data_IF_473633628347
#
_entry.id   IF_473633628347
#
_cell.length_a   1.000
_cell.length_b   1.000
_cell.length_c   1.000
_cell.angle_alpha   90.00
_cell.angle_beta   90.00
_cell.angle_gamma   90.00
#
_symmetry.space_group_name_H-M   'P 1'
#
loop_
_entity.id
_entity.type
_entity.pdbx_description
1 polymer ?
#
# COMPACT_ATOMS: atom_id res chain seq x y z
N UNK A 1 4.50 -2.30 13.92
CA UNK A 1 5.06 -3.60 14.59
C UNK A 1 6.84 -3.43 14.31
N UNK A 2 7.67 -4.52 14.82
CA UNK A 2 8.70 -4.34 14.98
C UNK A 2 9.41 -4.03 13.58
N UNK A 3 9.41 -4.81 12.55
CA UNK A 3 10.02 -4.43 11.30
C UNK A 3 9.67 -2.80 10.72
N UNK A 4 8.32 -2.50 10.99
CA UNK A 4 8.12 -0.95 10.61
C UNK A 4 8.85 -0.22 11.69
N UNK A 5 8.63 -0.52 12.69
CA UNK A 5 9.49 0.74 13.91
C UNK A 5 11.07 1.01 13.68
N UNK A 6 11.05 -0.44 13.38
CA UNK A 6 12.96 -0.45 12.94
C UNK A 6 13.35 0.39 11.36
N UNK A 7 12.61 -0.05 10.70
CA UNK A 7 12.47 1.15 9.21
C UNK A 7 12.03 2.64 9.67
N UNK A 8 10.89 2.90 10.19
CA UNK A 8 10.72 3.89 10.67
C UNK A 8 11.45 5.11 11.75
N UNK A 9 12.13 4.47 12.26
CA UNK A 9 13.24 4.82 13.11
C UNK A 9 14.65 5.83 12.16
N UNK A 10 14.35 5.34 10.75
CA UNK A 10 15.10 6.16 10.39
C UNK A 10 14.80 8.00 9.74
N UNK A 11 15.53 8.48 9.75
CA UNK A 11 14.45 10.31 9.66
C UNK A 11 14.46 10.43 8.72
N UNK A 12 14.47 9.99 7.57
CA UNK A 12 13.42 10.18 6.28
C UNK A 12 12.58 9.45 6.25
N UNK A 13 11.72 8.48 7.01
CA UNK A 13 11.06 7.40 6.33
C UNK A 13 9.93 7.87 8.01
N UNK A 14 8.21 7.66 7.38
CA UNK A 14 7.79 7.95 7.87
C UNK A 14 7.00 6.78 8.58
N UNK A 15 6.16 6.34 8.93
CA UNK A 15 5.08 5.25 8.89
C UNK A 15 4.03 5.49 9.07
N UNK A 16 3.18 4.51 8.02
CA UNK A 16 1.65 5.11 7.90
C UNK A 16 0.99 4.07 9.10
N UNK A 17 1.39 3.35 10.02
CA UNK A 17 0.81 2.25 10.32
C UNK A 17 0.01 1.03 9.78
N UNK A 18 -0.63 0.22 10.54
CA UNK A 18 -2.13 -0.60 9.88
C UNK A 18 -2.82 0.64 9.36
N UNK A 19 -3.58 0.77 8.55
CA UNK A 19 -4.41 1.40 7.83
C UNK A 19 -5.49 0.29 6.89
N UNK A 20 -6.53 0.65 6.25
CA UNK A 20 -7.38 -0.17 5.23
C UNK A 20 -7.36 0.89 4.31
N UNK A 21 -6.25 1.40 3.73
CA UNK A 21 -6.53 2.36 2.71
C UNK A 21 -6.89 1.65 1.42
N UNK A 22 -6.11 1.08 1.02
CA UNK A 22 -5.94 0.61 -0.12
C UNK A 22 -7.23 -0.44 -0.52
N UNK A 23 -6.91 -1.18 0.66
CA UNK A 23 -8.57 -2.12 0.47
C UNK A 23 -10.00 -1.32 0.00
N UNK A 24 -9.69 0.22 0.95
CA UNK A 24 -11.03 1.25 0.29
C UNK A 24 -10.85 1.60 -1.10
N UNK A 25 -9.87 1.66 -1.18
CA UNK A 25 -9.93 2.50 -2.86
C UNK A 25 -10.11 1.42 -3.82
N UNK A 26 -10.10 0.13 -3.74
CA UNK A 26 -10.18 -1.05 -4.22
C UNK A 26 -11.57 -1.42 -3.83
N UNK A 27 -12.20 -1.48 -3.01
CA UNK A 27 -13.49 -1.84 -3.03
C UNK A 27 -14.55 -0.47 -3.55
N UNK A 28 -13.82 0.69 -3.72
CA UNK A 28 -14.75 1.69 -4.32
C UNK A 28 -14.61 2.22 -5.92
N UNK A 29 -13.55 1.26 -6.46
CA UNK A 29 -13.00 1.54 -7.82
C UNK A 29 -13.81 0.18 -8.29
N UNK A 30 -13.57 -0.95 -8.23
CA UNK A 30 -13.86 -1.60 -9.06
C UNK A 30 -15.60 -3.06 -8.07
N UNK A 31 -15.95 -3.64 -8.30
CA UNK A 31 -17.36 -4.10 -8.50
C UNK A 31 -17.38 -5.12 -7.34
N UNK A 32 -16.31 -5.64 -7.69
CA UNK A 32 -16.01 -6.95 -6.32
C UNK A 32 -14.88 -6.61 -5.70
N UNK A 33 -15.57 -6.64 -4.24
CA UNK A 33 -14.78 -5.84 -3.20
C UNK A 33 -13.27 -7.24 -3.19
N UNK A 34 -13.08 -8.19 -3.63
CA UNK A 34 -11.95 -8.80 -3.68
C UNK A 34 -11.34 -9.52 -4.71
N UNK A 35 -11.89 -8.89 -5.89
CA UNK A 35 -11.26 -9.51 -7.45
C UNK A 35 -11.00 -8.16 -8.43
N UNK A 36 -10.19 -7.74 -8.75
CA UNK A 36 -10.07 -6.81 -10.36
C UNK A 36 -9.56 -7.98 -11.51
N UNK A 37 -10.23 -7.85 -12.30
CA UNK A 37 -9.71 -8.45 -13.69
C UNK A 37 -8.61 -7.32 -14.17
N UNK A 38 -7.52 -8.15 -14.92
CA UNK A 38 -6.65 -7.48 -15.73
C UNK A 38 -7.72 -6.79 -16.84
N UNK A 39 -8.40 -6.33 -17.43
CA UNK A 39 -9.14 -5.73 -18.33
C UNK A 39 -9.96 -4.48 -17.97
N UNK A 40 -9.83 -4.63 -16.20
CA UNK A 40 -10.60 -3.37 -15.49
C UNK A 40 -9.47 -2.40 -15.45
N UNK A 41 -8.10 -3.02 -15.20
CA UNK A 41 -6.96 -1.99 -14.48
C UNK A 41 -6.52 -1.34 -16.21
N UNK A 42 -6.81 -0.38 -16.53
CA UNK A 42 -6.08 0.41 -17.39
C UNK A 42 -4.91 1.53 -16.80
N UNK A 43 -4.47 2.30 -17.67
CA UNK A 43 -3.10 3.32 -17.16
C UNK A 43 -4.38 4.08 -16.54
N UNK A 44 -4.90 4.85 -16.90
CA UNK A 44 -5.37 5.80 -16.10
C UNK A 44 -6.14 5.48 -15.19
N UNK A 45 -6.72 4.19 -14.72
CA UNK A 45 -6.83 3.48 -13.36
C UNK A 45 -6.02 3.43 -11.94
N UNK A 46 -5.16 2.21 -13.02
CA UNK A 46 -3.64 2.38 -12.20
C UNK A 46 -3.09 3.93 -11.49
N UNK A 47 -2.92 4.74 -12.72
CA UNK A 47 -2.31 6.55 -12.12
C UNK A 47 -3.44 6.82 -10.78
N UNK A 48 -4.74 6.84 -11.21
CA UNK A 48 -5.63 7.63 -9.94
C UNK A 48 -5.68 6.57 -8.91
N UNK A 49 -5.41 5.50 -8.81
CA UNK A 49 -5.53 4.34 -7.65
C UNK A 49 -4.35 4.86 -6.48
N UNK A 50 -3.15 5.33 -7.67
CA UNK A 50 -1.86 5.46 -7.19
C UNK A 50 -1.68 7.10 -6.14
N UNK A 51 -2.44 8.05 -7.25
CA UNK A 51 -2.31 9.09 -6.45
C UNK A 51 -3.25 9.36 -5.17
N UNK A 52 -4.38 8.67 -5.12
CA UNK A 52 -5.23 8.33 -4.20
C UNK A 52 -4.99 7.84 -2.97
N UNK A 53 -3.69 6.58 -2.95
CA UNK A 53 -3.49 5.94 -1.88
C UNK A 53 -2.29 7.19 -1.58
N UNK A 54 -1.32 7.45 -2.18
CA UNK A 54 -0.19 8.27 -1.72
C UNK A 54 -1.07 9.94 -1.05
N UNK A 55 -2.11 10.27 -1.58
CA UNK A 55 -2.38 11.73 -1.26
C UNK A 55 -3.22 11.10 0.71
N UNK A 56 -4.12 9.97 0.76
CA UNK A 56 -4.10 9.41 1.72
C UNK A 56 -3.09 8.85 2.97
N UNK A 57 -2.18 8.36 2.51
CA UNK A 57 -0.94 7.74 3.30
C UNK A 57 -0.57 9.43 3.61
N UNK A 58 0.13 10.61 2.65
CA UNK A 58 0.81 11.13 3.22
C UNK A 58 -0.31 12.47 4.04
N UNK A 59 -1.61 12.27 4.17
CA UNK A 59 -2.92 12.87 5.26
C UNK A 59 -2.24 12.46 6.16
N UNK A 60 -1.69 10.89 7.04
CA UNK A 60 -1.59 10.02 8.08
C UNK A 60 -0.22 10.45 8.41
N UNK A 61 0.97 10.56 7.60
CA UNK A 61 2.51 10.80 7.78
C UNK A 61 2.95 12.01 7.80
N UNK A 62 2.14 12.92 7.18
CA UNK A 62 2.77 14.35 6.79
C UNK A 62 3.57 14.11 5.97
N UNK A 63 4.13 15.32 5.46
CA UNK A 63 5.08 14.70 3.82
C UNK A 63 6.22 14.07 4.47
N UNK A 64 6.66 13.13 3.86
CA UNK A 64 8.29 12.13 3.86
C UNK A 64 8.66 11.81 2.75
N UNK A 65 9.65 11.70 3.12
CA UNK A 65 10.54 11.45 1.60
C UNK A 65 10.32 9.81 1.62
N UNK A 66 9.99 8.78 2.17
CA UNK A 66 9.60 7.94 2.44
C UNK A 66 9.07 7.27 3.25
N UNK A 67 7.69 6.59 2.60
CA UNK A 67 6.73 6.25 3.59
C UNK A 67 6.73 5.07 3.73
N UNK A 68 6.54 3.93 4.97
CA UNK A 68 6.03 2.88 5.42
C UNK A 68 4.39 2.67 5.13
N UNK A 69 3.63 1.54 4.28
CA UNK A 69 2.63 1.28 4.71
C UNK A 69 2.69 -0.13 5.45
N UNK A 70 2.30 -0.57 6.50
CA UNK A 70 2.22 -1.65 7.11
C UNK A 70 0.67 -2.31 7.13
N UNK A 71 0.41 -2.72 6.79
CA UNK A 71 -1.03 -3.37 6.44
C UNK A 71 -1.48 -4.99 6.02
N UNK A 72 -1.80 -5.53 7.18
CA UNK A 72 -1.73 -7.00 6.67
C UNK A 72 -2.64 -7.58 5.04
N UNK A 73 -3.58 -6.83 5.07
CA UNK A 73 -4.32 -6.71 3.68
C UNK A 73 -3.48 -6.74 2.32
N UNK A 74 -2.34 -5.98 2.57
CA UNK A 74 -1.51 -5.49 1.46
C UNK A 74 -1.13 -6.57 0.47
N UNK A 75 -0.86 -7.85 1.10
CA UNK A 75 -0.38 -8.95 0.76
C UNK A 75 -1.31 -9.87 -0.37
N UNK A 76 -2.40 -9.23 -0.39
CA UNK A 76 -3.45 -9.89 -1.31
C UNK A 76 -3.80 -8.93 -2.93
N UNK A 77 -2.93 -7.88 -2.52
CA UNK A 77 -2.73 -7.02 -3.51
C UNK A 77 -1.54 -6.87 -4.31
N UNK A 78 -0.36 -7.42 -3.84
CA UNK A 78 0.95 -7.14 -4.39
C UNK A 78 1.22 -7.18 -5.79
N UNK A 79 0.40 -7.91 -6.31
CA UNK A 79 -0.20 -7.14 -8.18
C UNK A 79 -0.36 -5.82 -8.71
N UNK A 80 -1.62 -5.74 -8.00
CA UNK A 80 -1.65 -4.22 -7.58
C UNK A 80 -0.91 -3.00 -7.22
N UNK A 81 0.06 -3.75 -6.51
CA UNK A 81 0.88 -2.44 -5.74
C UNK A 81 1.98 -2.22 -6.50
N UNK A 82 2.75 -3.57 -7.34
CA UNK A 82 3.89 -3.29 -8.23
C UNK A 82 3.43 -2.76 -9.49
N UNK A 83 2.13 -2.59 -9.74
CA UNK A 83 1.62 -1.74 -11.04
C UNK A 83 1.67 -0.30 -10.93
N UNK A 84 1.13 -0.15 -9.64
CA UNK A 84 0.72 1.68 -8.90
C UNK A 84 2.33 2.04 -8.42
N UNK A 85 3.05 1.16 -8.00
CA UNK A 85 4.29 1.91 -7.57
C UNK A 85 5.45 0.53 -8.10
N UNK A 86 5.85 0.52 -9.12
CA UNK A 86 7.04 -0.25 -9.36
C UNK A 86 8.26 -0.15 -8.87
N UNK A 87 8.27 0.60 -8.32
CA UNK A 87 9.79 0.86 -7.63
C UNK A 87 9.83 0.89 -6.35
N UNK A 88 8.62 0.53 -5.92
CA UNK A 88 8.25 0.01 -3.95
C UNK A 88 9.42 -1.15 -3.57
N UNK A 89 9.43 -1.17 -2.47
CA UNK A 89 10.12 -2.29 -1.71
C UNK A 89 8.76 -2.91 -1.33
N UNK A 90 8.99 -4.38 -1.14
CA UNK A 90 8.02 -5.64 -0.52
C UNK A 90 8.47 -6.44 0.33
N UNK A 91 8.23 -5.52 1.57
CA UNK A 91 9.15 -6.44 2.70
C UNK A 91 8.30 -8.11 3.32
N UNK A 92 8.16 -8.84 2.95
CA UNK A 92 7.29 -10.09 3.67
C UNK A 92 7.94 -10.42 4.52
N UNK A 93 7.24 -10.97 5.73
CA UNK A 93 8.00 -10.99 6.90
C UNK A 93 7.20 -12.50 6.93
N UNK A 94 8.68 -13.56 6.84
CA UNK A 94 8.30 -15.05 7.48
C UNK A 94 8.27 -14.87 9.30
N UNK A 95 7.53 -15.89 10.04
CA UNK A 95 7.61 -15.90 11.12
C UNK A 95 7.70 -17.78 11.30
N UNK A 96 7.53 -18.26 11.97
CA UNK A 96 7.12 -19.77 12.48
C UNK A 96 5.91 -19.74 12.77
N UNK A 97 5.36 -20.56 12.54
CA UNK A 97 4.06 -20.34 13.10
C UNK A 97 3.56 -20.95 14.66
N UNK A 98 4.27 -21.71 14.65
CA UNK A 98 4.77 -22.91 15.92
C UNK A 98 5.08 -21.86 16.80
#
# INVERSE_FOLDING_TARGET
TLVDQIISSHPLVKSAGETDILYKIVTSEFTSHYSYTIKELDKGKIQGIAEKYIEKLTAITGPAEFITDKSLMLHEHIGLLHLIFPASRIIFCKRDPV
#
